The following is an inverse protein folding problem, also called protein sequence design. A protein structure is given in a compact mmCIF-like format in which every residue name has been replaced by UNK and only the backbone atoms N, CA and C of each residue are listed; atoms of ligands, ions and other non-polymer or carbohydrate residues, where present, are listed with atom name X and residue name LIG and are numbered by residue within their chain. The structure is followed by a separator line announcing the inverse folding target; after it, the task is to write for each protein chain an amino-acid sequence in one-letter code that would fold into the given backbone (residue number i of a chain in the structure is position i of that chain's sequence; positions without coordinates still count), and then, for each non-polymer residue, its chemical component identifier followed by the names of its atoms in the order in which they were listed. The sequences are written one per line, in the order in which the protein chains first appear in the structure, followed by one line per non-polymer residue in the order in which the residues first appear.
data_IF_693180043640
#
_entry.id   IF_693180043640
#
_cell.length_a   1.000
_cell.length_b   1.000
_cell.length_c   1.000
_cell.angle_alpha   90.00
_cell.angle_beta   90.00
_cell.angle_gamma   90.00
#
_symmetry.space_group_name_H-M   'P 1'
#
loop_
_entity.id
_entity.type
_entity.pdbx_description
1 polymer ?
#
# COMPACT_ATOMS: atom_id res chain seq x y z
N UNK A 1 -35.15 1.43 1.64
CA UNK A 1 -34.84 0.39 2.20
C UNK A 1 -34.00 -0.78 1.44
N UNK A 2 -35.19 -1.47 0.07
CA UNK A 2 -34.34 -2.26 -0.44
C UNK A 2 -33.18 -2.06 -1.39
N UNK A 3 -33.39 -0.67 -1.86
CA UNK A 3 -32.25 -0.12 -3.22
C UNK A 3 -30.98 0.25 -2.51
N UNK A 4 -31.62 0.97 -1.31
CA UNK A 4 -30.09 1.29 -0.36
C UNK A 4 -29.08 0.16 -0.08
N UNK A 5 -29.93 -0.82 0.34
CA UNK A 5 -29.07 -2.26 0.94
C UNK A 5 -28.27 -2.62 -0.21
N UNK A 6 -28.44 -2.50 -1.62
CA UNK A 6 -28.01 -3.19 -3.25
C UNK A 6 -27.08 -2.25 -3.05
N UNK A 7 -27.11 -0.30 -3.46
CA UNK A 7 -26.02 0.45 -3.39
C UNK A 7 -24.78 -0.38 -2.67
N UNK A 8 -25.39 -0.31 -1.38
CA UNK A 8 -24.11 -0.67 -0.04
C UNK A 8 -23.58 -1.88 -0.52
N UNK A 9 -23.99 -2.90 -0.85
CA UNK A 9 -23.59 -4.06 -1.27
C UNK A 9 -22.88 -4.35 -2.91
N UNK A 10 -22.84 -3.23 -3.90
CA UNK A 10 -22.11 -3.00 -5.22
C UNK A 10 -20.73 -2.44 -4.97
N UNK A 11 -21.26 -1.02 -3.99
CA UNK A 11 -19.96 -0.30 -3.69
C UNK A 11 -19.07 -1.18 -2.50
N UNK A 12 -19.45 -2.09 -2.10
CA UNK A 12 -18.51 -2.70 -1.12
C UNK A 12 -17.91 -3.68 -2.09
N UNK A 13 -18.77 -4.61 -2.88
CA UNK A 13 -18.34 -5.51 -3.94
C UNK A 13 -16.92 -4.73 -5.02
N UNK A 14 -17.77 -3.92 -5.26
CA UNK A 14 -16.81 -2.72 -6.11
C UNK A 14 -15.12 -2.25 -5.54
N UNK A 15 -15.24 -1.94 -3.95
CA UNK A 15 -13.90 -2.12 -3.03
C UNK A 15 -13.17 -2.89 -2.99
N UNK A 16 -13.99 -4.27 -2.92
CA UNK A 16 -13.35 -5.36 -3.11
C UNK A 16 -12.49 -5.83 -4.06
N UNK A 17 -13.04 -5.42 -5.36
CA UNK A 17 -12.49 -5.73 -6.61
C UNK A 17 -11.61 -5.09 -7.00
N UNK A 18 -11.49 -3.37 -6.66
CA UNK A 18 -10.55 -2.66 -7.31
C UNK A 18 -8.84 -2.85 -7.33
N UNK A 19 -8.63 -3.35 -6.16
CA UNK A 19 -7.17 -4.43 -6.13
C UNK A 19 -6.51 -5.23 -7.16
N UNK A 20 -7.76 -6.05 -7.51
CA UNK A 20 -7.80 -7.24 -8.24
C UNK A 20 -7.84 -6.84 -9.86
N UNK A 21 -8.54 -5.63 -9.75
CA UNK A 21 -8.67 -4.83 -11.13
C UNK A 21 -7.42 -4.19 -11.59
N UNK A 22 -6.87 -3.36 -10.89
CA UNK A 22 -5.56 -2.39 -10.99
C UNK A 22 -4.45 -3.03 -11.26
N UNK A 23 -4.33 -4.34 -10.64
CA UNK A 23 -3.60 -5.16 -10.98
C UNK A 23 -3.55 -5.96 -11.74
N UNK A 24 -4.60 -6.40 -12.37
CA UNK A 24 -4.77 -7.44 -13.44
C UNK A 24 -4.50 -6.78 -14.44
N UNK A 25 -4.73 -5.36 -15.01
CA UNK A 25 -4.64 -4.36 -15.65
C UNK A 25 -2.84 -4.42 -16.31
N UNK A 26 -2.84 -3.64 -15.18
CA UNK A 26 -0.98 -2.97 -14.71
C UNK A 26 -0.06 -3.93 -15.06
N UNK A 27 -0.42 -4.96 -15.10
CA UNK A 27 0.60 -6.66 -15.27
C UNK A 27 0.44 -6.98 -16.34
N UNK A 28 -1.41 -6.93 -16.57
CA UNK A 28 -1.63 -7.53 -18.02
C UNK A 28 -1.24 -7.12 -18.96
N UNK A 29 -2.37 -5.78 -19.67
CA UNK A 29 -1.95 -4.51 -20.57
C UNK A 29 -0.48 -3.76 -20.53
N UNK A 30 -0.28 -3.84 -19.51
CA UNK A 30 1.14 -2.67 -19.22
C UNK A 30 0.89 -1.35 -19.25
N UNK A 31 1.93 -0.66 -20.23
CA UNK A 31 2.02 1.26 -20.35
C UNK A 31 1.13 1.17 -21.20
N UNK A 32 0.21 2.26 -20.66
CA UNK A 32 -0.97 3.16 -21.04
C UNK A 32 -0.49 4.40 -21.72
N UNK A 33 -0.75 5.14 -22.63
CA UNK A 33 -0.47 6.51 -22.84
C UNK A 33 -1.48 7.37 -21.50
N UNK A 34 -1.01 8.70 -20.89
CA UNK A 34 -1.38 9.43 -19.96
C UNK A 34 -2.93 9.98 -20.95
N UNK A 35 -2.86 10.38 -22.06
CA UNK A 35 -3.99 10.60 -22.04
C UNK A 35 -5.14 9.56 -21.80
N UNK A 36 -4.91 8.45 -21.63
CA UNK A 36 -6.10 7.26 -21.67
C UNK A 36 -5.92 6.97 -20.15
N UNK A 37 -5.69 6.88 -19.21
CA UNK A 37 -4.88 6.13 -18.10
C UNK A 37 -5.27 6.78 -17.09
N UNK A 38 -5.38 8.83 -17.32
CA UNK A 38 -5.18 9.61 -16.56
C UNK A 38 -6.82 10.18 -16.43
N UNK A 39 -7.63 9.94 -17.42
CA UNK A 39 -8.90 10.12 -17.17
C UNK A 39 -9.73 8.71 -16.49
N UNK A 40 -9.42 7.61 -16.85
CA UNK A 40 -9.96 6.44 -16.09
C UNK A 40 -9.50 6.23 -14.91
N UNK A 41 -8.15 6.61 -14.70
CA UNK A 41 -7.95 6.89 -12.77
C UNK A 41 -8.83 7.68 -11.89
N UNK A 42 -9.10 9.19 -12.69
CA UNK A 42 -9.44 10.01 -12.03
C UNK A 42 -11.16 9.72 -12.07
N UNK A 43 -11.76 9.26 -13.11
CA UNK A 43 -12.74 8.43 -12.60
C UNK A 43 -12.58 7.21 -11.77
N UNK A 44 -11.81 6.34 -11.14
CA UNK A 44 -11.93 4.95 -10.55
C UNK A 44 -12.02 5.73 -8.51
N UNK A 45 -11.16 6.93 -8.96
CA UNK A 45 -10.86 7.76 -7.64
C UNK A 45 -12.57 8.17 -7.16
N UNK A 46 -12.89 9.12 -8.11
CA UNK A 46 -14.08 9.57 -8.07
C UNK A 46 -15.08 8.23 -7.31
N UNK A 47 -15.27 7.28 -8.32
CA UNK A 47 -15.90 6.07 -7.38
C UNK A 47 -15.57 5.36 -6.05
N UNK A 48 -14.62 4.96 -6.10
CA UNK A 48 -13.95 4.65 -4.73
C UNK A 48 -14.36 5.75 -3.54
N UNK A 49 -13.85 6.88 -3.95
CA UNK A 49 -14.85 8.01 -2.71
C UNK A 49 -16.28 7.93 -2.65
N UNK A 50 -16.59 8.11 -3.77
CA UNK A 50 -18.38 7.69 -3.66
C UNK A 50 -18.49 6.17 -3.35
N UNK A 51 -18.19 5.46 -3.29
CA UNK A 51 -18.28 4.07 -2.89
C UNK A 51 -18.10 4.39 -0.79
N UNK A 52 -17.06 4.49 -0.57
CA UNK A 52 -16.64 5.05 0.78
C UNK A 52 -17.45 5.84 1.36
N UNK A 53 -18.42 7.28 0.35
CA UNK A 53 -19.36 7.86 1.25
C UNK A 53 -20.86 6.60 1.74
N UNK A 54 -20.93 6.16 0.48
CA UNK A 54 -22.10 5.45 0.31
C UNK A 54 -22.09 4.17 1.59
N UNK A 55 -20.89 3.49 2.27
CA UNK A 55 -20.45 2.77 2.83
C UNK A 55 -20.87 2.72 4.18
N UNK A 56 -20.25 4.01 4.88
CA UNK A 56 -20.47 4.51 5.98
C UNK A 56 -19.88 6.01 6.44
N UNK A 57 -18.50 6.18 5.42
CA UNK A 57 -18.05 7.64 5.44
C UNK A 57 -18.78 9.21 6.00
N UNK A 58 -19.69 8.89 5.26
CA UNK A 58 -21.11 10.53 5.40
C UNK A 58 -21.86 10.42 6.87
N UNK A 59 -21.63 9.42 7.70
CA UNK A 59 -21.43 9.43 9.48
C UNK A 59 -21.16 10.35 9.94
N UNK A 60 -19.20 10.47 9.64
CA UNK A 60 -18.66 11.46 10.44
C UNK A 60 -18.93 12.46 11.22
N UNK A 61 -20.15 12.94 10.26
CA UNK A 61 -20.46 14.39 10.54
C UNK A 61 -21.45 14.05 12.14
N UNK A 62 -22.29 12.94 12.16
CA UNK A 62 -23.22 13.16 12.81
C UNK A 62 -23.24 11.26 14.14
N UNK A 63 -21.85 10.93 14.42
CA UNK A 63 -21.47 9.83 14.78
C UNK A 63 -20.12 10.05 15.64
N UNK A 64 -20.15 10.88 16.53
CA UNK A 64 -18.92 11.29 17.40
C UNK A 64 -18.17 9.98 17.89
N UNK A 65 -18.80 9.17 18.31
CA UNK A 65 -18.62 8.08 18.90
C UNK A 65 -17.05 7.10 17.97
N UNK A 66 -17.44 7.51 16.63
CA UNK A 66 -16.85 6.05 15.59
C UNK A 66 -16.33 7.09 14.51
N UNK A 67 -16.15 8.24 14.98
CA UNK A 67 -15.17 9.35 13.74
C UNK A 67 -13.71 9.00 13.77
N UNK A 68 -13.05 7.97 14.68
CA UNK A 68 -11.34 7.76 14.64
C UNK A 68 -11.48 6.22 13.88
N UNK A 69 -13.10 5.68 14.32
CA UNK A 69 -12.88 4.13 13.28
C UNK A 69 -13.42 4.70 11.50
N UNK A 70 -14.25 5.71 11.75
CA UNK A 70 -13.80 6.06 9.86
C UNK A 70 -12.56 6.59 9.62
N UNK A 71 -12.79 7.78 9.93
CA UNK A 71 -11.18 8.50 9.13
C UNK A 71 -10.00 7.00 9.54
N UNK A 72 -9.73 6.97 10.09
CA UNK A 72 -9.21 5.60 10.25
C UNK A 72 -9.18 4.46 8.86
N UNK A 73 -10.76 3.96 8.80
CA UNK A 73 -10.89 3.48 7.30
C UNK A 73 -10.27 3.71 6.20
N UNK A 74 -10.68 5.45 6.26
CA UNK A 74 -10.78 6.30 5.24
C UNK A 74 -9.25 6.15 4.61
N UNK A 75 -8.11 6.80 5.82
CA UNK A 75 -6.79 6.49 5.94
C UNK A 75 -6.21 5.28 5.21
N UNK A 76 -6.98 4.02 5.93
CA UNK A 76 -6.21 2.68 5.35
C UNK A 76 -6.72 2.88 3.68
N UNK A 77 -7.77 3.06 3.37
CA UNK A 77 -8.41 3.31 1.66
C UNK A 77 -7.81 3.81 0.77
N UNK A 78 -7.13 5.26 1.39
CA UNK A 78 -6.23 6.65 0.33
C UNK A 78 -5.24 5.25 -0.42
N UNK A 79 -4.21 4.74 0.10
CA UNK A 79 -3.46 4.61 -0.57
C UNK A 79 -3.65 3.93 -1.49
N UNK A 80 -4.90 3.07 -2.01
CA UNK A 80 -5.53 2.19 -2.96
C UNK A 80 -5.71 3.27 -3.90
N UNK A 81 -6.15 3.96 -3.40
CA UNK A 81 -6.46 4.97 -4.33
C UNK A 81 -5.78 5.78 -5.17
N UNK A 82 -4.61 6.19 -4.68
CA UNK A 82 -3.27 6.89 -4.98
C UNK A 82 -2.98 5.16 -6.14
N UNK A 83 -2.87 4.18 -5.76
CA UNK A 83 -1.83 3.09 -6.19
C UNK A 83 -2.99 2.88 -7.47
N UNK A 84 -3.73 3.12 -7.28
CA UNK A 84 -4.99 2.85 -8.48
C UNK A 84 -4.89 2.95 -10.05
N UNK A 85 -3.81 4.49 -9.98
CA UNK A 85 -2.94 4.83 -11.04
C UNK A 85 -2.47 3.42 -11.68
N UNK A 86 -1.47 2.82 -11.18
CA UNK A 86 -0.62 1.77 -11.61
C UNK A 86 -1.19 0.91 -13.26
N UNK A 87 -2.59 0.88 -12.68
CA UNK A 87 -3.15 0.35 -13.91
C UNK A 87 -2.30 0.79 -14.81
N UNK A 88 -2.03 2.17 -15.76
CA UNK A 88 -1.82 2.77 -16.92
C UNK A 88 -0.21 2.63 -16.54
N UNK A 89 0.31 2.90 -15.73
CA UNK A 89 1.53 3.04 -15.47
C UNK A 89 2.68 1.43 -16.16
N UNK A 90 1.65 0.95 -15.68
CA UNK A 90 2.31 -0.71 -15.52
C UNK A 90 3.52 -0.95 -14.41
N UNK A 91 4.08 -1.90 -14.75
CA UNK A 91 5.11 -2.37 -13.87
C UNK A 91 6.30 -1.18 -14.30
N UNK A 92 7.51 -0.75 -13.28
CA UNK A 92 8.65 0.02 -12.98
C UNK A 92 9.62 -0.44 -14.51
N UNK A 93 10.24 0.40 -15.54
CA UNK A 93 10.92 -0.11 -16.11
C UNK A 93 12.58 -0.66 -15.55
N UNK A 94 12.52 -1.98 -16.68
CA UNK A 94 14.07 -2.60 -16.52
C UNK A 94 15.36 -2.21 -17.21
N UNK A 95 15.18 -1.12 -17.43
CA UNK A 95 16.68 -1.04 -18.00
C UNK A 95 16.48 1.05 -17.90
N UNK A 96 17.77 1.36 -17.42
CA UNK A 96 17.77 3.05 -17.57
C UNK A 96 17.38 3.50 -18.26
N UNK A 97 17.88 3.26 -19.90
CA UNK A 97 17.34 3.70 -20.44
C UNK A 97 15.92 4.36 -20.71
N UNK A 98 14.97 3.07 -20.40
CA UNK A 98 13.29 3.13 -20.34
C UNK A 98 13.09 4.27 -19.25
N UNK A 99 13.88 3.84 -18.39
CA UNK A 99 13.83 4.87 -16.93
C UNK A 99 14.14 5.80 -17.12
N UNK A 100 15.04 6.90 -17.96
CA UNK A 100 15.50 7.91 -18.07
C UNK A 100 14.07 9.01 -19.38
N UNK A 101 13.65 8.03 -19.81
CA UNK A 101 12.63 7.91 -21.32
C UNK A 101 11.38 8.48 -20.37
N UNK A 102 10.81 7.88 -19.24
CA UNK A 102 9.84 7.90 -18.13
C UNK A 102 9.94 8.49 -17.32
N UNK A 103 11.41 9.00 -16.77
CA UNK A 103 11.51 9.52 -15.60
C UNK A 103 10.33 10.60 -14.46
N UNK A 104 9.51 11.41 -15.15
CA UNK A 104 8.43 12.21 -14.94
C UNK A 104 7.17 11.03 -14.51
N UNK A 105 7.30 10.00 -15.21
CA UNK A 105 6.24 8.97 -14.56
C UNK A 105 6.97 8.14 -13.43
N UNK A 106 8.27 7.91 -12.87
CA UNK A 106 8.71 7.56 -11.54
C UNK A 106 8.37 8.61 -10.69
N UNK A 107 8.85 9.78 -11.10
CA UNK A 107 8.61 10.59 -10.11
C UNK A 107 7.54 10.69 -9.66
N UNK A 108 6.54 10.53 -10.60
CA UNK A 108 5.17 10.53 -10.15
C UNK A 108 4.70 9.13 -9.22
N UNK A 109 5.12 8.01 -9.68
CA UNK A 109 4.45 6.59 -9.11
C UNK A 109 5.14 7.10 -7.91
N UNK A 110 6.38 6.93 -7.71
CA UNK A 110 7.44 7.20 -6.27
C UNK A 110 6.93 8.21 -4.93
N UNK A 111 5.77 9.65 -6.04
CA UNK A 111 5.82 10.52 -5.42
C UNK A 111 4.36 10.05 -4.25
N UNK A 112 3.32 9.32 -5.31
CA UNK A 112 2.45 8.87 -5.23
C UNK A 112 2.24 7.49 -4.15
N UNK A 113 3.57 6.72 -3.86
CA UNK A 113 3.46 5.85 -2.56
C UNK A 113 4.16 6.49 -1.67
N UNK A 114 5.27 7.46 -1.79
CA UNK A 114 5.53 8.53 -0.61
C UNK A 114 3.98 8.78 -0.10
N UNK A 115 3.20 9.16 -0.43
CA UNK A 115 2.17 9.52 0.19
C UNK A 115 0.89 9.19 0.54
N UNK A 116 1.08 7.80 -0.26
CA UNK A 116 0.39 6.36 0.31
C UNK A 116 1.15 5.87 1.97
N UNK A 117 2.12 5.76 2.02
CA UNK A 117 3.00 5.87 3.11
C UNK A 117 2.24 6.37 4.14
N UNK A 118 2.24 8.11 3.89
CA UNK A 118 1.97 8.84 5.14
C UNK A 118 0.33 8.60 5.81
N UNK A 119 -0.61 7.89 4.47
CA UNK A 119 -1.69 7.79 5.03
C UNK A 119 -2.01 6.23 5.60
N UNK A 120 -1.23 5.50 5.33
CA UNK A 120 -1.14 4.38 6.06
C UNK A 120 -0.73 4.51 7.65
N UNK A 121 0.15 5.18 7.73
CA UNK A 121 0.46 5.48 8.83
C UNK A 121 -0.55 6.45 9.62
N UNK A 122 -1.26 7.24 9.54
CA UNK A 122 -2.39 7.78 10.00
C UNK A 122 -3.50 6.75 9.79
N UNK A 123 -3.96 6.07 9.05
CA UNK A 123 -4.72 4.96 9.40
C UNK A 123 -4.24 4.06 10.82
N UNK A 124 -3.42 3.89 10.87
CA UNK A 124 -2.71 2.76 11.70
C UNK A 124 -3.04 3.75 13.54
N UNK A 125 -2.85 4.66 13.11
CA UNK A 125 -2.38 5.70 14.47
C UNK A 125 -3.76 5.47 14.97
N UNK A 126 -5.27 6.09 13.64
CA UNK A 126 -6.38 6.12 14.00
C UNK A 126 -6.84 4.56 14.16
N UNK A 127 -6.68 3.73 14.08
CA UNK A 127 -6.88 2.40 14.27
C UNK A 127 -6.65 2.01 15.76
N UNK A 128 -5.30 2.46 16.40
CA UNK A 128 -5.17 2.20 17.46
C UNK A 128 -5.56 2.83 18.65
N UNK A 129 -6.08 4.33 17.98
CA UNK A 129 -6.77 4.76 19.20
C UNK A 129 -7.83 4.04 19.37
N UNK A 130 -8.39 3.88 18.31
CA UNK A 130 -10.23 3.41 18.61
C UNK A 130 -9.96 1.73 19.02
N UNK A 131 -8.85 1.16 18.90
CA UNK A 131 -8.68 -0.39 19.19
C UNK A 131 -8.73 0.18 21.03
N UNK A 132 -7.80 0.85 21.50
CA UNK A 132 -7.53 1.31 22.94
C UNK A 132 -8.71 1.68 23.85
N UNK A 133 -9.12 2.20 22.89
CA UNK A 133 -10.67 2.75 23.52
C UNK A 133 -11.51 1.72 23.73
N UNK A 134 -11.46 0.57 23.17
CA UNK A 134 -12.11 -0.60 23.21
C UNK A 134 -11.65 -1.57 23.78
N UNK A 135 -10.43 -1.34 24.30
CA UNK A 135 -10.06 -2.04 25.65
C UNK A 135 -8.60 -3.07 25.25
N UNK A 136 -8.37 -2.59 24.10
CA UNK A 136 -7.04 -3.53 23.36
C UNK A 136 -5.78 -2.48 23.07
N UNK A 137 -4.32 -2.95 24.27
CA UNK A 137 -3.65 -2.26 24.36
C UNK A 137 -2.07 -2.35 23.53
N UNK A 138 -2.24 -4.16 23.47
CA UNK A 138 -0.38 -4.94 23.39
C UNK A 138 -0.58 -5.07 21.94
N UNK A 139 -1.48 -5.22 21.56
CA UNK A 139 -1.00 -5.79 20.14
C UNK A 139 -1.14 -4.71 18.70
N UNK A 140 -2.23 -3.23 19.46
CA UNK A 140 -2.24 -2.19 18.64
C UNK A 140 -0.96 -1.40 18.71
N UNK A 141 -0.40 -1.70 20.37
CA UNK A 141 0.79 -0.93 20.52
C UNK A 141 2.23 -1.87 19.61
N UNK A 142 1.76 -3.26 19.28
CA UNK A 142 3.05 -3.79 18.85
C UNK A 142 3.31 -2.95 17.20
N UNK A 143 1.90 -3.17 16.67
CA UNK A 143 1.74 -3.01 15.42
C UNK A 143 1.85 -0.97 15.42
N UNK A 144 1.46 -0.62 15.59
CA UNK A 144 2.35 0.95 15.76
C UNK A 144 3.41 1.38 15.53
N UNK A 145 4.62 0.63 16.77
CA UNK A 145 5.61 0.61 17.04
C UNK A 145 6.24 0.25 15.54
N UNK A 146 5.79 -1.02 15.02
CA UNK A 146 6.31 -1.45 13.81
C UNK A 146 6.17 -0.24 12.19
N UNK A 147 5.13 -0.05 12.21
CA UNK A 147 4.63 0.85 11.44
C UNK A 147 5.43 2.33 12.01
N UNK A 148 5.74 3.43 12.88
CA UNK A 148 6.32 4.10 12.72
C UNK A 148 8.11 3.99 12.63
N UNK A 149 8.28 3.13 12.25
CA UNK A 149 9.30 2.39 11.95
C UNK A 149 9.52 2.01 10.79
N UNK A 150 8.91 1.43 10.28
CA UNK A 150 8.43 0.70 9.11
C UNK A 150 8.09 2.28 7.97
N UNK A 151 7.32 3.03 8.14
CA UNK A 151 6.94 4.02 7.39
C UNK A 151 7.74 5.03 7.19
N UNK A 152 8.78 5.13 7.75
CA UNK A 152 10.13 6.63 7.63
C UNK A 152 11.15 6.29 6.54
N UNK A 153 11.11 4.38 6.68
CA UNK A 153 12.11 3.39 5.84
C UNK A 153 11.32 3.74 4.31
N UNK A 154 10.16 3.26 4.13
CA UNK A 154 9.49 2.95 3.09
C UNK A 154 9.73 4.54 2.20
N UNK A 155 9.25 5.71 3.55
CA UNK A 155 9.30 6.82 2.64
C UNK A 155 11.05 7.17 1.84
N UNK A 156 11.67 6.76 2.95
CA UNK A 156 13.40 6.96 1.86
C UNK A 156 13.36 5.84 0.96
N UNK A 157 13.26 4.70 1.00
CA UNK A 157 13.05 3.95 -0.29
C UNK A 157 12.37 4.52 -1.33
N UNK A 158 11.14 5.38 -1.14
CA UNK A 158 10.42 5.91 -2.35
C UNK A 158 10.92 6.69 -2.95
N UNK A 159 11.35 7.88 -2.51
CA UNK A 159 12.32 9.05 -2.43
C UNK A 159 13.56 8.48 -3.42
N UNK A 160 14.73 7.56 -2.46
CA UNK A 160 15.77 6.67 -3.44
C UNK A 160 15.20 6.59 -4.99
N UNK A 161 13.75 5.84 -4.89
CA UNK A 161 13.76 5.45 -6.39
C UNK A 161 13.22 6.36 -7.41
N UNK A 162 12.86 6.97 -6.73
CA UNK A 162 11.82 8.22 -7.28
C UNK A 162 12.45 9.60 -7.71
N UNK A 163 13.46 9.73 -7.19
CA UNK A 163 14.42 10.80 -7.57
C UNK A 163 15.82 10.63 -7.47
N UNK A 164 16.31 10.06 -6.69
CA UNK A 164 18.48 10.15 -6.76
C UNK A 164 18.82 8.57 -8.14
N UNK A 165 17.90 7.49 -7.91
CA UNK A 165 17.83 6.45 -9.28
C UNK A 165 17.47 7.09 -10.46
N UNK A 166 16.63 7.55 -10.55
CA UNK A 166 16.12 8.50 -11.38
C UNK A 166 16.95 9.39 -12.35
N UNK A 167 17.40 10.45 -11.58
CA UNK A 167 18.04 11.21 -11.64
C UNK A 167 19.64 10.51 -12.44
N UNK A 168 20.36 9.57 -11.58
CA UNK A 168 21.61 9.02 -11.60
C UNK A 168 21.52 8.20 -13.26
N UNK A 169 20.05 7.72 -13.01
CA UNK A 169 19.72 6.80 -15.17
C UNK A 169 19.60 7.87 -15.69
N UNK A 170 19.21 9.01 -15.74
CA UNK A 170 19.44 10.27 -16.55
C UNK A 170 20.74 10.69 -16.80
N UNK A 171 21.63 10.95 -15.73
CA UNK A 171 22.86 11.73 -16.16
C UNK A 171 23.75 10.21 -16.64
N UNK A 172 23.07 9.13 -16.27
CA UNK A 172 24.29 7.86 -17.57
C UNK A 172 23.69 7.79 -18.69
N UNK A 173 22.48 7.73 -19.15
CA UNK A 173 22.09 8.12 -20.71
C UNK A 173 22.35 9.68 -21.07
N UNK A 174 22.24 10.35 -20.75
CA UNK A 174 23.23 11.51 -21.40
C UNK A 174 24.50 11.56 -21.17
N UNK A 175 25.40 10.58 -20.63
CA UNK A 175 26.46 10.70 -20.83
C UNK A 175 27.31 9.89 -21.74
N UNK A 176 25.86 9.29 -21.89
CA UNK A 176 26.73 7.67 -22.59
C UNK A 176 27.30 6.61 -22.35
N UNK A 177 27.52 6.86 -21.04
CA UNK A 177 27.90 5.91 -19.88
C UNK A 177 27.31 3.85 -19.76
N UNK A 178 28.42 3.64 -20.09
CA UNK A 178 28.44 1.94 -19.79
C UNK A 178 27.57 1.54 -18.72
N UNK A 179 27.85 2.39 -17.45
CA UNK A 179 27.85 2.10 -16.29
C UNK A 179 27.94 2.95 -15.26
N UNK A 180 27.11 2.50 -14.12
CA UNK A 180 26.87 3.60 -13.03
C UNK A 180 28.01 3.94 -12.40
N UNK A 181 28.65 4.96 -11.72
CA UNK A 181 29.39 5.33 -10.43
C UNK A 181 29.72 4.19 -9.82
N UNK A 182 30.89 3.62 -9.29
CA UNK A 182 31.22 2.51 -8.29
C UNK A 182 30.58 2.46 -7.15
N UNK A 183 30.52 3.78 -6.20
CA UNK A 183 29.85 4.01 -5.49
C UNK A 183 28.60 3.69 -4.92
N UNK A 184 27.82 3.74 -6.17
CA UNK A 184 26.18 3.56 -6.81
C UNK A 184 25.80 2.06 -6.06
N UNK A 185 26.51 0.70 -6.03
CA UNK A 185 26.70 -0.23 -6.05
C UNK A 185 26.09 -0.71 -4.55
N UNK A 186 27.23 0.01 -3.40
CA UNK A 186 26.91 -0.12 -2.14
C UNK A 186 25.26 0.98 -1.51
N UNK A 187 24.92 1.65 -2.41
CA UNK A 187 24.05 2.55 -2.17
C UNK A 187 22.30 1.85 -2.15
N UNK A 188 22.17 1.03 -3.61
CA UNK A 188 21.92 0.01 -3.69
C UNK A 188 21.66 -0.85 -2.85
N UNK A 189 22.45 -1.87 -2.63
CA UNK A 189 22.35 -2.83 -1.59
C UNK A 189 21.66 -2.03 -0.14
N UNK A 190 22.48 -1.17 0.21
CA UNK A 190 21.61 -0.40 1.50
C UNK A 190 20.13 -0.13 1.29
N UNK A 191 19.52 0.37 0.57
CA UNK A 191 17.92 0.43 -0.08
C UNK A 191 17.36 -0.43 -0.32
N UNK A 192 18.25 -1.73 -0.99
CA UNK A 192 17.57 -3.29 -0.59
C UNK A 192 17.76 -3.58 0.93
N UNK A 193 18.10 -3.20 1.32
CA UNK A 193 18.12 -4.06 2.57
C UNK A 193 16.80 -2.98 3.32
N UNK A 194 17.49 -1.49 3.58
CA UNK A 194 15.82 -1.22 4.18
C UNK A 194 14.86 -1.65 3.69
N UNK A 195 14.66 -1.59 2.05
CA UNK A 195 13.20 -2.61 1.78
C UNK A 195 12.92 -3.21 2.17
N UNK A 196 13.32 -4.82 2.76
CA UNK A 196 13.70 -5.78 3.52
C UNK A 196 13.34 -5.44 4.80
N UNK A 197 13.79 -4.63 5.32
CA UNK A 197 13.17 -3.94 7.11
C UNK A 197 11.66 -3.76 7.11
N UNK A 198 11.78 -2.75 6.23
CA UNK A 198 10.03 -1.67 6.19
C UNK A 198 9.05 -2.48 5.64
N UNK A 199 9.14 -3.58 4.50
CA UNK A 199 8.25 -4.33 4.20
C UNK A 199 8.14 -5.57 5.26
N UNK A 200 9.24 -6.04 5.91
CA UNK A 200 8.94 -7.01 7.12
C UNK A 200 8.18 -6.30 8.58
N UNK A 201 8.36 -5.08 8.50
CA UNK A 201 7.78 -4.47 9.61
C UNK A 201 6.63 -4.21 9.78
N UNK A 202 5.94 -4.15 8.17
CA UNK A 202 4.73 -3.05 7.71
C UNK A 202 3.74 -4.79 7.53
N UNK A 203 3.86 -6.01 7.52
CA UNK A 203 3.84 -7.31 7.29
C UNK A 203 3.45 -7.59 8.78
N UNK A 204 4.37 -7.29 9.73
CA UNK A 204 4.20 -7.45 10.96
C UNK A 204 3.15 -6.70 12.02
N UNK A 205 3.02 -5.63 11.41
CA UNK A 205 2.37 -4.82 11.91
C UNK A 205 0.76 -4.79 11.13
N UNK A 206 1.02 -5.16 10.23
CA UNK A 206 -0.89 -5.87 9.75
C UNK A 206 -1.43 -7.17 11.13
N UNK A 207 -0.03 -7.61 10.85
CA UNK A 207 -0.17 -9.19 12.11
C UNK A 207 -1.20 -8.94 12.97
N UNK A 208 0.01 -7.86 13.93
CA UNK A 208 -0.66 -7.46 15.18
C UNK A 208 -2.01 -6.65 15.20
N UNK A 209 -2.23 -5.52 14.14
CA UNK A 209 -3.30 -5.29 14.44
C UNK A 209 -4.96 -6.31 14.26
N UNK A 210 -4.25 -7.26 12.98
CA UNK A 210 -5.52 -8.22 12.57
C UNK A 210 -5.88 -9.11 14.13
N UNK A 211 -4.54 -9.40 14.78
CA UNK A 211 -5.18 -10.22 16.25
C UNK A 211 -5.92 -8.69 17.56
N UNK A 212 -5.69 -7.46 17.01
CA UNK A 212 -6.04 -6.49 18.21
C UNK A 212 -7.25 -6.30 17.54
N UNK A 213 -8.11 -6.23 16.34
CA UNK A 213 -8.92 -5.83 15.75
C UNK A 213 -9.96 -7.21 15.96
N UNK A 214 -9.59 -8.68 16.25
CA UNK A 214 -9.93 -9.63 16.59
C UNK A 214 -10.44 -9.30 18.03
N UNK A 215 -9.84 -9.01 19.00
CA UNK A 215 -10.24 -9.00 20.09
C UNK A 215 -10.81 -8.71 20.66
N UNK A 216 -11.03 -7.00 19.76
CA UNK A 216 -12.30 -6.35 20.30
C UNK A 216 -13.77 -6.18 19.04
N UNK A 217 -13.64 -7.61 18.64
CA UNK A 217 -14.43 -7.66 17.50
C UNK A 217 -14.80 -7.18 16.41
N UNK A 218 -13.58 -6.73 16.19
CA UNK A 218 -13.77 -5.65 14.97
C UNK A 218 -13.47 -6.24 13.41
N UNK A 219 -13.34 -7.52 13.53
CA UNK A 219 -13.15 -8.67 12.79
C UNK A 219 -13.37 -10.43 12.87
N UNK A 220 -14.13 -11.19 12.38
CA UNK A 220 -13.89 -12.58 12.67
C UNK A 220 -12.94 -12.73 12.59
N UNK A 221 -13.15 -14.17 13.48
CA UNK A 221 -11.83 -15.02 14.02
C UNK A 221 -11.42 -15.47 12.70
N UNK A 222 -11.62 -15.91 11.75
CA UNK A 222 -11.27 -16.45 10.36
C UNK A 222 -10.88 -15.61 9.69
N UNK A 223 -11.30 -14.42 9.40
CA UNK A 223 -10.91 -12.95 8.19
C UNK A 223 -9.19 -12.42 9.34
N UNK A 224 -9.26 -12.54 10.65
CA UNK A 224 -8.01 -12.21 11.86
C UNK A 224 -7.13 -13.66 11.33
N UNK A 225 -7.27 -14.82 10.94
CA UNK A 225 -6.37 -15.69 11.04
C UNK A 225 -5.74 -15.80 9.39
N UNK A 226 -6.91 -14.98 8.30
CA UNK A 226 -6.04 -14.78 7.19
C UNK A 226 -5.26 -13.59 7.15
N UNK A 227 -5.53 -12.67 7.88
CA UNK A 227 -4.34 -11.59 7.90
C UNK A 227 -3.07 -11.98 8.03
N UNK A 228 -3.16 -12.47 9.37
CA UNK A 228 -2.06 -13.51 10.31
C UNK A 228 -1.38 -13.75 9.56
N UNK A 229 -2.50 -15.16 9.03
CA UNK A 229 -1.01 -15.78 8.01
C UNK A 229 -0.42 -15.63 6.59
N UNK A 230 -1.22 -14.83 5.66
CA UNK A 230 -0.87 -13.64 5.14
C UNK A 230 0.75 -12.94 5.24
N UNK A 231 0.11 -12.49 6.34
CA UNK A 231 1.50 -11.43 6.95
C UNK A 231 2.65 -12.19 7.27
N UNK A 232 2.37 -13.21 8.25
CA UNK A 232 3.72 -14.21 8.38
C UNK A 232 4.62 -14.73 6.92
N UNK A 233 3.45 -15.28 6.32
CA UNK A 233 4.31 -15.75 4.95
C UNK A 233 5.01 -14.24 4.37
N UNK A 234 4.30 -13.36 4.18
CA UNK A 234 5.13 -12.18 3.75
C UNK A 234 5.89 -11.55 4.32
N UNK A 235 6.67 -11.90 5.69
CA UNK A 235 7.76 -11.24 6.12
C UNK A 235 8.50 -12.58 6.60
N UNK A 236 8.02 -13.92 6.15
CA UNK A 236 9.01 -14.86 6.62
C UNK A 236 9.68 -14.70 4.89
N UNK A 237 9.04 -14.74 3.16
CA UNK A 237 9.71 -14.26 2.10
C UNK A 237 10.18 -13.43 2.05
N UNK A 238 10.17 -11.94 2.95
CA UNK A 238 10.92 -10.74 2.36
C UNK A 238 12.54 -11.05 3.66
N UNK A 239 12.13 -11.80 4.74
CA UNK A 239 13.31 -11.98 5.18
C UNK A 239 14.57 -13.08 4.09
N UNK A 240 13.63 -14.26 4.22
CA UNK A 240 14.09 -15.24 3.76
C UNK A 240 15.05 -14.65 2.57
N UNK A 241 14.14 -13.95 1.30
CA UNK A 241 14.89 -13.38 0.37
C UNK A 241 16.12 -12.83 0.48
N UNK A 242 16.99 -12.06 1.59
CA UNK A 242 17.88 -11.46 1.76
C UNK A 242 19.06 -12.62 2.12
N UNK A 243 18.93 -13.47 2.45
CA UNK A 243 20.14 -14.40 3.17
C UNK A 243 20.08 -15.58 1.91
N UNK A 244 18.60 -15.79 0.91
CA UNK A 244 18.54 -17.05 0.12
C UNK A 244 18.60 -16.93 -1.25
N UNK A 245 19.59 -17.70 -2.13
CA UNK A 245 18.93 -17.42 -3.71
C UNK A 245 18.00 -18.14 -4.16
N UNK A 246 17.46 -17.84 -5.31
CA UNK A 246 16.00 -18.10 -6.40
C UNK A 246 15.87 -19.37 -5.58
N UNK A 247 14.77 -19.56 -5.40
CA UNK A 247 13.35 -19.06 -5.85
C UNK A 247 13.01 -17.63 -4.89
N UNK A 248 13.61 -17.55 -3.89
CA UNK A 248 13.22 -16.76 -2.60
C UNK A 248 13.56 -15.57 -3.11
N UNK A 249 14.09 -14.99 -4.00
CA UNK A 249 15.12 -13.57 -4.71
C UNK A 249 13.78 -12.90 -5.39
N UNK A 250 13.15 -13.92 -6.33
CA UNK A 250 12.11 -13.55 -7.26
C UNK A 250 10.68 -13.24 -6.12
N UNK A 251 10.44 -15.00 -5.01
CA UNK A 251 9.46 -14.07 -4.47
C UNK A 251 9.25 -12.96 -3.24
N UNK A 252 10.78 -12.68 -2.86
CA UNK A 252 10.71 -11.53 -2.42
C UNK A 252 10.07 -9.82 -2.61
N UNK A 253 10.88 -10.14 -4.39
CA UNK A 253 10.69 -8.70 -5.04
C UNK A 253 8.94 -8.79 -5.13
N UNK A 254 8.29 -9.70 -5.23
CA UNK A 254 7.02 -9.87 -5.41
C UNK A 254 5.73 -9.53 -4.38
N UNK A 255 6.66 -9.78 -2.54
CA UNK A 255 5.75 -9.51 -1.52
C UNK A 255 6.43 -8.13 -1.08
N UNK A 256 7.14 -7.39 -1.82
CA UNK A 256 7.93 -6.45 -1.59
C UNK A 256 7.44 -5.32 -2.78
N UNK A 257 6.57 -5.51 -4.05
CA UNK A 257 6.17 -4.34 -4.46
C UNK A 257 5.23 -3.65 -3.81
N UNK A 258 5.35 -1.90 -3.46
CA UNK A 258 4.79 -1.25 -2.74
C UNK A 258 3.32 -1.84 -2.10
N UNK A 259 2.43 -2.25 -3.31
CA UNK A 259 1.37 -2.32 -3.34
C UNK A 259 0.50 -3.12 -2.60
N UNK A 260 1.55 -4.38 -2.71
CA UNK A 260 1.34 -5.61 -1.91
C UNK A 260 1.15 -5.64 -0.34
N UNK A 261 1.94 -5.11 0.30
CA UNK A 261 1.82 -5.00 1.86
C UNK A 261 1.08 -3.73 2.37
N UNK A 262 0.09 -3.00 1.18
CA UNK A 262 -0.33 -2.06 1.39
C UNK A 262 -2.55 -2.57 0.78
N UNK A 263 -2.60 -3.82 0.68
CA UNK A 263 -3.39 -4.85 0.11
C UNK A 263 -4.96 -5.10 1.57
N UNK A 264 -3.55 -5.17 2.76
CA UNK A 264 -4.33 -6.02 3.97
C UNK A 264 -4.68 -4.45 4.58
N UNK A 265 -3.69 -3.75 4.67
CA UNK A 265 -4.49 -2.34 5.25
C UNK A 265 -5.79 -1.71 4.35
N UNK A 266 -5.70 -1.97 3.20
CA UNK A 266 -6.90 -1.48 2.52
C UNK A 266 -8.19 -2.33 2.81
N UNK A 267 -7.97 -3.85 3.13
CA UNK A 267 -9.38 -4.58 3.24
C UNK A 267 -9.76 -4.50 4.93
N UNK A 268 -8.70 -3.96 5.37
CA UNK A 268 -9.17 -3.60 7.02
C UNK A 268 -9.71 -2.65 6.82
N UNK A 269 -9.29 -1.90 6.25
CA UNK A 269 -10.35 -0.32 5.76
C UNK A 269 -11.07 -0.21 5.48
N UNK A 270 -11.32 -1.30 4.57
CA UNK A 270 -12.83 -1.42 3.69
C UNK A 270 -13.76 -2.38 4.93
N UNK A 271 -13.47 -3.35 5.60
CA UNK A 271 -13.86 -4.25 6.14
C UNK A 271 -14.52 -3.23 7.68
N UNK A 272 -13.72 -2.41 8.09
CA UNK A 272 -14.15 -1.43 9.35
C UNK A 272 -15.31 -0.45 8.52
N UNK A 273 -15.29 0.01 7.98
CA UNK A 273 -15.76 1.22 7.19
C UNK A 273 -17.70 0.47 6.69
N UNK A 274 -17.34 -1.01 6.30
CA UNK A 274 -18.72 -1.59 6.37
C UNK A 274 -19.47 -1.68 7.23
N UNK A 275 -19.26 -1.67 9.40
CA UNK A 275 -19.73 -1.87 10.48
C UNK A 275 -20.42 -0.37 10.92
N UNK A 276 -20.41 0.20 10.02
CA UNK A 276 -20.68 1.28 11.11
C UNK A 276 -22.19 1.83 9.97
#
# INVERSE_FOLDING_TARGET
MKSENTTKRISLFYLFAVPFLVASAGFGIGKISPAIYLPIWILNVMLMISACWTIGLNKFRTNRSQVNLLIGSFFLIVPWILISMFFGIGPPPATATSWAETATEQQIRYSMLTAAGIFIAFGFAFLKEKLNTDGEYFFSLLGIISIMIAIPLFILDMLFWGFTLTDSFRILVSANADKLPEWFNPLRVLFGMISVVEVALTYLAIAFFAVSMKRVGFISSFSSKIYFLISIFGFTVIVLSAFLPEPFVTAGFAVSIPAAPFLMPYFMGVNMLSKT
#
